data_IF_400352583993
#
_entry.id   IF_400352583993
#
_cell.length_a   1.000
_cell.length_b   1.000
_cell.length_c   1.000
_cell.angle_alpha   90.00
_cell.angle_beta   90.00
_cell.angle_gamma   90.00
#
_symmetry.space_group_name_H-M   'P 1'
#
loop_
_entity.id
_entity.type
_entity.pdbx_description
1 polymer ?
#
# COMPACT_ATOMS: atom_id res chain seq x y z
N UNK A 1 46.03 20.48 10.07
CA UNK A 1 45.65 20.42 11.06
C UNK A 1 45.33 18.93 11.13
N UNK A 2 45.44 18.19 12.56
CA UNK A 2 45.62 16.78 12.56
C UNK A 2 44.11 16.50 13.33
N UNK A 3 43.05 15.95 12.16
CA UNK A 3 42.25 15.45 12.71
C UNK A 3 41.59 14.87 13.81
N UNK A 4 40.94 15.31 14.82
CA UNK A 4 40.32 14.28 16.31
C UNK A 4 39.62 13.46 16.20
N UNK A 5 39.25 12.57 17.03
CA UNK A 5 38.19 11.68 17.14
C UNK A 5 36.93 11.53 16.62
N UNK A 6 36.54 12.95 17.09
CA UNK A 6 35.59 13.87 17.13
C UNK A 6 35.12 14.06 16.16
N UNK A 7 36.28 15.01 15.04
CA UNK A 7 36.04 15.67 13.53
C UNK A 7 35.89 14.02 12.66
N UNK A 8 36.43 13.25 13.33
CA UNK A 8 35.80 11.92 12.49
C UNK A 8 34.49 11.22 12.12
N UNK A 9 33.93 11.61 13.64
CA UNK A 9 32.88 10.70 14.03
C UNK A 9 31.76 12.18 13.37
N UNK A 10 31.86 12.99 13.26
CA UNK A 10 31.16 14.20 12.76
C UNK A 10 30.98 14.01 11.07
N UNK A 11 32.57 13.64 10.93
CA UNK A 11 32.18 13.29 9.29
C UNK A 11 31.72 12.45 8.81
N UNK A 12 31.81 11.20 9.63
CA UNK A 12 31.02 10.16 9.18
C UNK A 12 29.40 10.07 9.39
N UNK A 13 28.95 11.05 10.43
CA UNK A 13 27.39 10.91 10.97
C UNK A 13 27.54 9.73 12.12
N UNK A 14 28.71 9.76 12.68
CA UNK A 14 28.59 8.16 13.88
C UNK A 14 29.12 9.08 15.49
N UNK A 15 28.80 7.53 16.03
CA UNK A 15 29.15 8.34 17.42
C UNK A 15 30.57 8.09 17.49
N UNK A 16 31.45 8.60 18.48
CA UNK A 16 32.91 8.53 18.86
C UNK A 16 32.78 6.64 19.45
N UNK A 17 32.06 6.28 19.95
CA UNK A 17 32.08 4.92 20.37
C UNK A 17 32.29 4.36 19.56
N UNK A 18 31.18 4.24 17.93
CA UNK A 18 31.01 3.52 16.82
C UNK A 18 32.64 3.72 15.98
N UNK A 19 33.04 4.89 15.94
CA UNK A 19 34.52 4.86 15.32
C UNK A 19 35.81 4.29 16.48
N UNK A 20 35.86 4.05 17.43
CA UNK A 20 36.47 3.43 18.44
C UNK A 20 36.44 1.57 18.39
N UNK A 21 34.89 1.47 17.59
CA UNK A 21 35.05 -0.64 17.29
C UNK A 21 35.49 -0.80 16.09
N UNK A 22 35.33 0.25 15.03
CA UNK A 22 36.09 0.43 13.89
C UNK A 22 37.73 0.52 13.94
N UNK A 23 37.84 0.76 14.71
CA UNK A 23 39.03 0.61 14.99
C UNK A 23 39.93 -0.63 15.35
N UNK A 24 39.00 -0.77 16.70
CA UNK A 24 39.07 -2.33 17.31
C UNK A 24 38.89 -3.35 15.88
N UNK A 25 38.09 -3.28 15.16
CA UNK A 25 38.25 -4.17 14.15
C UNK A 25 38.87 -4.21 12.63
N UNK A 26 40.02 -3.13 12.87
CA UNK A 26 40.77 -2.80 11.80
C UNK A 26 40.87 -1.82 11.03
N UNK A 27 40.30 -1.01 11.17
CA UNK A 27 40.18 0.20 10.18
C UNK A 27 41.58 1.12 10.65
N UNK A 28 41.73 1.82 9.52
CA UNK A 28 43.03 2.31 9.41
C UNK A 28 42.77 3.91 10.33
N UNK A 29 43.59 3.83 11.93
CA UNK A 29 43.63 4.96 12.22
C UNK A 29 44.61 4.48 13.54
N UNK A 30 44.90 5.88 13.80
CA UNK A 30 46.06 5.81 15.50
C UNK A 30 45.00 6.90 15.88
N UNK A 31 45.14 6.51 17.61
CA UNK A 31 45.35 7.66 18.46
C UNK A 31 45.96 9.23 17.80
N UNK A 32 45.35 10.29 17.87
CA UNK A 32 46.04 11.46 17.14
C UNK A 32 46.46 11.28 16.05
N UNK A 33 46.23 10.57 14.68
CA UNK A 33 46.80 10.37 13.61
C UNK A 33 45.40 9.71 12.65
N UNK A 34 44.34 10.19 12.41
CA UNK A 34 43.31 9.72 11.82
C UNK A 34 43.15 10.65 10.17
N UNK A 35 43.41 9.44 9.44
CA UNK A 35 43.45 9.71 8.08
C UNK A 35 41.82 9.53 7.40
N UNK A 36 41.10 10.42 7.45
CA UNK A 36 39.48 10.61 6.67
C UNK A 36 39.22 9.75 5.91
N UNK A 37 40.18 10.29 4.73
CA UNK A 37 39.97 9.10 3.33
C UNK A 37 39.95 8.01 3.66
N UNK A 38 40.80 7.12 4.31
CA UNK A 38 41.54 5.68 4.65
C UNK A 38 40.31 5.09 5.29
N UNK A 39 39.60 6.14 6.58
CA UNK A 39 38.48 5.52 7.40
C UNK A 39 37.19 5.32 6.79
N UNK A 40 36.81 6.29 5.59
CA UNK A 40 35.61 6.44 5.05
C UNK A 40 35.74 5.30 3.80
N UNK A 41 36.95 4.52 3.20
CA UNK A 41 37.52 4.10 2.15
C UNK A 41 37.40 2.20 2.79
N UNK A 42 37.45 2.59 3.70
CA UNK A 42 37.23 1.11 5.05
C UNK A 42 35.47 1.02 5.33
N UNK A 43 35.30 1.83 6.02
CA UNK A 43 34.20 2.25 5.97
C UNK A 43 33.02 1.92 4.92
N UNK A 44 33.54 2.12 3.73
CA UNK A 44 32.33 1.92 2.45
C UNK A 44 32.51 0.56 1.95
N UNK A 45 33.87 -0.51 2.48
CA UNK A 45 33.90 -1.77 2.23
C UNK A 45 33.49 -2.79 3.13
N UNK A 46 33.52 -2.31 4.61
CA UNK A 46 33.51 -3.30 5.94
C UNK A 46 31.89 -3.46 6.62
N UNK A 47 31.42 -1.57 6.75
CA UNK A 47 30.24 -1.50 7.43
C UNK A 47 29.32 -0.80 6.31
N UNK A 48 29.35 -0.04 5.07
CA UNK A 48 28.49 0.89 4.29
C UNK A 48 27.97 -0.12 3.18
N UNK A 49 28.89 -1.39 2.65
CA UNK A 49 28.49 -2.51 1.57
C UNK A 49 27.50 -3.04 2.65
N UNK A 50 26.15 -3.32 2.15
CA UNK A 50 25.37 -3.67 2.37
C UNK A 50 25.74 -5.04 2.23
N UNK A 51 25.48 -6.00 3.50
CA UNK A 51 26.21 -7.82 3.71
C UNK A 51 25.03 -8.33 2.12
N UNK A 52 24.79 -7.92 0.79
CA UNK A 52 24.71 -8.76 0.37
C UNK A 52 25.84 -9.72 -0.02
N UNK A 53 25.65 -11.53 0.32
CA UNK A 53 25.48 -12.58 -0.05
C UNK A 53 25.18 -13.63 0.60
N UNK A 54 23.98 -14.06 0.82
CA UNK A 54 23.66 -15.35 0.43
C UNK A 54 21.85 -15.43 0.42
N UNK A 55 22.00 -15.66 -0.99
CA UNK A 55 20.35 -16.12 -1.58
C UNK A 55 19.50 -15.55 -1.23
N UNK A 56 18.86 -14.27 -2.07
CA UNK A 56 17.82 -15.00 -2.96
C UNK A 56 17.77 -13.63 -4.34
N UNK A 57 18.26 -13.98 -5.24
CA UNK A 57 17.07 -13.32 -6.15
C UNK A 57 15.56 -13.28 -6.41
N UNK A 58 15.25 -12.78 -5.95
CA UNK A 58 13.44 -11.80 -6.95
C UNK A 58 13.07 -10.65 -6.52
N UNK A 59 13.37 -10.43 -7.85
CA UNK A 59 12.55 -8.80 -7.78
C UNK A 59 11.46 -8.53 -6.78
N UNK A 60 11.24 -7.39 -6.38
CA UNK A 60 10.03 -6.92 -5.97
C UNK A 60 9.65 -6.86 -4.64
N UNK A 61 9.97 -5.35 -4.15
CA UNK A 61 9.23 -4.54 -2.60
C UNK A 61 9.46 -5.67 -1.33
N UNK A 62 10.88 -5.81 -1.21
CA UNK A 62 10.77 -6.38 -0.15
C UNK A 62 10.91 -4.36 0.71
N UNK A 63 9.95 -4.28 1.99
CA UNK A 63 9.81 -3.21 2.61
C UNK A 63 10.99 -3.28 3.69
N UNK A 64 11.63 -2.20 3.85
CA UNK A 64 12.94 -2.35 4.98
C UNK A 64 12.21 -2.35 6.26
N UNK A 65 10.95 -2.01 6.33
CA UNK A 65 10.50 -1.51 7.76
C UNK A 65 10.08 -3.26 8.35
N UNK A 66 10.18 -4.20 7.43
CA UNK A 66 9.97 -5.47 8.14
C UNK A 66 11.11 -6.29 8.49
N UNK A 67 12.46 -5.88 8.43
CA UNK A 67 13.58 -6.57 8.57
C UNK A 67 14.12 -6.11 9.78
N UNK A 68 13.54 -5.41 10.55
CA UNK A 68 14.59 -4.85 11.89
C UNK A 68 13.40 -5.64 12.74
N UNK A 69 13.55 -6.47 13.74
CA UNK A 69 12.62 -7.17 14.62
C UNK A 69 12.74 -6.32 15.97
N UNK A 70 12.17 -5.27 16.22
CA UNK A 70 10.98 -4.77 16.70
C UNK A 70 10.06 -4.86 17.87
N UNK A 71 10.47 -5.84 18.66
CA UNK A 71 9.16 -6.47 19.03
C UNK A 71 8.32 -5.50 19.60
N UNK A 72 6.57 -5.37 19.73
CA UNK A 72 5.66 -5.30 20.19
C UNK A 72 5.33 -3.34 20.12
N UNK A 73 5.64 -2.51 19.06
CA UNK A 73 4.56 -1.12 18.56
C UNK A 73 3.70 -1.47 17.77
N UNK A 74 2.56 -0.93 18.56
CA UNK A 74 1.01 -0.77 18.21
C UNK A 74 1.30 -0.14 16.77
N UNK A 75 2.59 0.45 16.59
CA UNK A 75 2.46 0.96 15.72
C UNK A 75 2.64 -0.01 14.14
N UNK A 76 3.56 -0.53 14.11
CA UNK A 76 4.07 -1.72 13.30
C UNK A 76 3.05 -2.70 13.49
N UNK A 77 2.17 -3.22 13.86
CA UNK A 77 0.96 -4.13 13.99
C UNK A 77 -0.18 -3.41 12.70
N UNK A 78 -0.88 -2.20 12.80
CA UNK A 78 -1.47 -1.29 12.27
C UNK A 78 -0.84 -0.93 10.84
N UNK A 79 0.09 -1.01 10.63
CA UNK A 79 0.75 -0.90 9.31
C UNK A 79 0.79 -2.47 8.71
N UNK A 80 1.46 -3.35 9.35
CA UNK A 80 1.42 -4.84 9.14
C UNK A 80 0.26 -5.36 8.25
N UNK A 81 -1.05 -4.37 9.32
CA UNK A 81 -2.59 -5.11 8.69
C UNK A 81 -3.17 -4.14 7.45
N UNK A 82 -2.80 -3.05 7.38
CA UNK A 82 -3.16 -1.51 5.83
C UNK A 82 -1.76 -2.49 5.17
N UNK A 83 -1.13 -2.84 5.46
CA UNK A 83 -0.51 -3.46 4.25
C UNK A 83 -0.88 -4.62 3.48
N UNK A 84 -1.09 -5.61 4.37
CA UNK A 84 -1.87 -7.22 4.21
C UNK A 84 -2.96 -6.86 3.73
N UNK A 85 -3.86 -5.77 3.79
CA UNK A 85 -5.27 -5.13 3.20
C UNK A 85 -4.91 -5.07 1.49
N UNK A 86 -3.79 -4.08 1.94
CA UNK A 86 -3.62 -3.19 0.10
C UNK A 86 -3.13 -4.52 -0.69
N UNK A 87 -2.05 -5.43 0.03
CA UNK A 87 -1.65 -7.07 -0.70
C UNK A 87 -3.14 -7.40 -1.51
N UNK A 88 -4.10 -7.48 -0.46
CA UNK A 88 -5.40 -8.64 -0.79
C UNK A 88 -6.26 -7.81 -1.62
N UNK A 89 -6.34 -6.61 -1.55
CA UNK A 89 -7.44 -5.74 -2.51
C UNK A 89 -6.63 -5.44 -4.20
N UNK A 90 -5.03 -5.57 -4.20
CA UNK A 90 -4.19 -5.82 -5.24
C UNK A 90 -4.93 -7.50 -5.63
N UNK A 91 -4.74 -8.32 -5.23
CA UNK A 91 -4.54 -9.57 -5.77
C UNK A 91 -6.22 -9.96 -6.37
N UNK A 92 -6.88 -9.13 -5.36
CA UNK A 92 -8.41 -9.36 -6.19
C UNK A 92 -8.71 -8.89 -7.18
N UNK A 93 -8.11 -7.51 -7.30
CA UNK A 93 -8.25 -6.71 -8.64
C UNK A 93 -7.52 -7.61 -9.78
N UNK A 94 -6.19 -7.99 -9.32
CA UNK A 94 -5.55 -8.70 -10.44
C UNK A 94 -6.13 -10.00 -10.67
N UNK A 95 -7.50 -10.61 -9.82
CA UNK A 95 -8.21 -11.47 -10.33
C UNK A 95 -9.10 -11.64 -11.14
N UNK A 96 -9.64 -10.17 -11.17
CA UNK A 96 -10.77 -9.65 -11.88
C UNK A 96 -12.23 -9.73 -11.00
N UNK A 97 -12.10 -10.21 -9.90
CA UNK A 97 -12.66 -9.88 -8.69
C UNK A 97 -13.36 -8.67 -8.25
N UNK A 98 -12.32 -7.35 -8.49
CA UNK A 98 -13.02 -5.87 -8.11
C UNK A 98 -12.91 -5.37 -9.51
N UNK A 99 -14.05 -4.85 -9.56
CA UNK A 99 -14.45 -3.66 -10.54
C UNK A 99 -14.36 -2.30 -10.24
N UNK A 100 -13.55 -1.49 -11.01
CA UNK A 100 -13.18 -0.40 -10.43
C UNK A 100 -14.34 0.67 -10.83
N UNK A 101 -14.61 1.07 -9.50
CA UNK A 101 -15.75 2.21 -9.34
C UNK A 101 -15.87 3.29 -10.42
N UNK A 102 -14.62 3.98 -10.92
CA UNK A 102 -14.78 4.27 -12.62
C UNK A 102 -15.07 3.70 -13.41
N UNK A 103 -14.85 2.34 -13.49
CA UNK A 103 -15.31 1.43 -14.71
C UNK A 103 -17.40 1.43 -14.29
N UNK A 104 -17.48 1.39 -13.29
CA UNK A 104 -18.86 0.80 -13.24
C UNK A 104 -19.51 2.41 -13.31
N UNK A 105 -18.91 3.47 -12.86
CA UNK A 105 -19.58 4.87 -13.61
C UNK A 105 -19.80 4.90 -14.50
N UNK A 106 -18.64 5.16 -15.23
CA UNK A 106 -18.50 5.11 -16.82
C UNK A 106 -20.01 4.10 -17.40
N UNK A 107 -19.68 2.95 -17.34
CA UNK A 107 -20.54 1.81 -17.49
C UNK A 107 -22.06 2.45 -17.09
N UNK A 108 -22.60 2.91 -16.70
CA UNK A 108 -23.73 3.90 -15.73
C UNK A 108 -24.04 4.63 -16.68
N UNK A 109 -23.18 6.00 -16.93
CA UNK A 109 -22.96 6.78 -17.69
C UNK A 109 -23.39 6.54 -19.01
N UNK A 110 -23.25 5.48 -19.69
CA UNK A 110 -23.58 4.84 -20.90
C UNK A 110 -24.60 4.62 -21.07
N UNK A 111 -25.50 3.62 -19.94
CA UNK A 111 -26.66 3.06 -19.98
C UNK A 111 -27.55 4.34 -20.12
N UNK A 112 -27.90 4.97 -18.99
CA UNK A 112 -28.35 6.40 -18.51
C UNK A 112 -28.56 7.29 -20.12
N UNK A 113 -27.52 7.14 -20.69
CA UNK A 113 -27.99 7.84 -22.46
C UNK A 113 -28.92 6.97 -23.15
N UNK A 114 -28.47 5.86 -23.19
CA UNK A 114 -29.67 5.22 -24.44
C UNK A 114 -30.98 5.07 -23.15
N UNK A 115 -31.08 4.65 -21.86
CA UNK A 115 -32.22 5.18 -21.60
C UNK A 115 -33.24 6.63 -22.19
N UNK A 116 -32.10 7.82 -21.42
CA UNK A 116 -32.56 9.01 -22.06
C UNK A 116 -33.05 9.26 -23.80
N UNK A 117 -32.34 8.57 -24.67
CA UNK A 117 -32.44 8.42 -26.11
C UNK A 117 -33.91 7.61 -25.88
N UNK A 118 -33.88 6.31 -25.46
CA UNK A 118 -34.95 5.61 -25.47
C UNK A 118 -36.54 6.31 -25.31
N UNK A 119 -36.37 7.18 -24.07
CA UNK A 119 -37.22 7.93 -23.74
C UNK A 119 -38.13 8.75 -24.51
N UNK A 120 -37.02 9.54 -25.14
CA UNK A 120 -37.37 10.66 -26.22
C UNK A 120 -37.71 10.33 -27.41
N UNK A 121 -37.32 8.69 -27.63
CA UNK A 121 -38.08 8.11 -29.03
C UNK A 121 -39.27 8.01 -28.95
N UNK A 122 -39.63 6.85 -27.66
CA UNK A 122 -40.91 6.99 -27.02
C UNK A 122 -41.97 7.90 -27.31
N UNK A 123 -41.62 8.74 -26.34
CA UNK A 123 -42.41 10.16 -25.99
C UNK A 123 -42.88 10.91 -27.52
N UNK A 124 -42.03 11.42 -28.50
CA UNK A 124 -41.99 11.65 -30.05
C UNK A 124 -42.69 10.74 -30.72
N UNK A 125 -42.58 9.16 -30.98
CA UNK A 125 -43.22 8.30 -31.54
C UNK A 125 -44.63 7.82 -31.01
N UNK A 126 -45.15 7.91 -29.42
CA UNK A 126 -46.39 7.18 -28.91
C UNK A 126 -46.74 7.85 -27.98
N UNK A 127 -46.34 9.08 -27.65
CA UNK A 127 -46.73 10.20 -27.10
C UNK A 127 -46.48 9.85 -25.59
N UNK A 128 -47.15 10.79 -24.69
CA UNK A 128 -46.77 11.17 -23.11
C UNK A 128 -47.21 9.98 -22.20
N UNK A 129 -48.27 9.13 -22.79
CA UNK A 129 -48.28 7.74 -21.83
C UNK A 129 -47.47 6.52 -21.84
N UNK A 130 -46.82 6.57 -22.83
CA UNK A 130 -46.05 5.43 -23.18
C UNK A 130 -44.32 5.83 -22.40
N UNK A 131 -44.13 7.33 -22.62
CA UNK A 131 -43.10 7.91 -21.80
C UNK A 131 -43.55 7.23 -20.29
N UNK A 132 -44.04 8.28 -19.57
CA UNK A 132 -44.85 7.58 -18.25
C UNK A 132 -44.39 6.41 -18.16
N UNK A 133 -45.27 4.88 -18.97
CA UNK A 133 -44.36 3.57 -18.71
C UNK A 133 -43.00 3.44 -17.97
N UNK A 134 -41.96 4.18 -19.13
CA UNK A 134 -40.64 4.06 -18.98
C UNK A 134 -40.04 4.82 -17.86
N UNK A 135 -40.76 5.46 -17.51
CA UNK A 135 -40.56 6.64 -15.67
C UNK A 135 -41.56 6.07 -14.76
N UNK A 136 -42.29 5.17 -14.73
CA UNK A 136 -42.39 4.08 -13.52
C UNK A 136 -41.57 3.15 -13.65
N UNK A 137 -41.40 2.43 -14.70
CA UNK A 137 -40.35 1.42 -14.72
C UNK A 137 -38.81 1.83 -14.65
N UNK A 138 -38.30 2.98 -14.28
CA UNK A 138 -37.58 3.25 -14.00
C UNK A 138 -37.38 3.78 -12.12
N UNK A 139 -38.50 3.84 -12.03
CA UNK A 139 -38.39 4.21 -10.87
C UNK A 139 -38.82 2.76 -9.64
N UNK A 140 -39.21 2.01 -10.80
CA UNK A 140 -39.38 0.67 -10.00
C UNK A 140 -38.08 -0.44 -9.26
N UNK A 141 -37.36 0.29 -10.69
CA UNK A 141 -35.84 -0.18 -10.93
C UNK A 141 -35.34 0.60 -10.08
N UNK A 142 -35.34 1.47 -9.60
CA UNK A 142 -34.82 2.08 -8.14
C UNK A 142 -34.36 1.29 -7.08
N UNK A 143 -35.71 1.61 -6.81
CA UNK A 143 -36.39 1.35 -5.72
C UNK A 143 -35.84 -0.12 -5.89
N UNK A 144 -35.92 -1.06 -6.65
CA UNK A 144 -35.47 -2.26 -5.93
C UNK A 144 -34.06 -2.43 -6.25
N UNK A 145 -33.71 -1.47 -7.10
CA UNK A 145 -31.87 -1.72 -6.68
C UNK A 145 -31.35 -1.12 -5.33
N UNK A 146 -31.85 -0.05 -4.38
CA UNK A 146 -32.03 0.53 -3.46
C UNK A 146 -32.38 -0.60 -2.32
N UNK A 147 -33.47 -1.08 -2.21
CA UNK A 147 -33.51 -2.43 -1.31
C UNK A 147 -32.62 -4.02 -1.49
N UNK A 148 -31.61 -4.10 -2.92
CA UNK A 148 -30.86 -4.95 -3.03
C UNK A 148 -29.50 -4.55 -2.65
N UNK A 149 -29.22 -3.14 -2.94
CA UNK A 149 -27.88 -2.59 -3.31
C UNK A 149 -27.59 -1.58 -1.49
N UNK A 150 -28.40 -1.05 -1.80
CA UNK A 150 -28.65 0.15 -0.29
C UNK A 150 -28.32 -0.16 1.08
N UNK A 151 -28.48 -1.50 1.97
CA UNK A 151 -28.07 -1.92 3.00
C UNK A 151 -26.27 -1.90 2.86
N UNK A 152 -25.75 -0.87 3.04
CA UNK A 152 -24.27 -0.67 3.04
C UNK A 152 -23.83 -1.52 4.23
N UNK A 153 -24.69 -1.45 5.41
CA UNK A 153 -24.33 -2.79 6.63
C UNK A 153 -24.07 -3.95 6.22
N UNK A 154 -24.80 -4.75 5.44
CA UNK A 154 -24.95 -5.64 4.83
C UNK A 154 -23.44 -6.35 4.22
N UNK A 155 -22.99 -4.86 2.96
CA UNK A 155 -22.06 -4.89 2.47
C UNK A 155 -20.80 -5.16 3.56
N UNK A 156 -20.69 -3.73 4.16
CA UNK A 156 -19.68 -4.07 5.49
C UNK A 156 -19.53 -5.64 6.33
N UNK A 157 -20.76 -6.00 6.52
CA UNK A 157 -20.58 -7.35 7.28
C UNK A 157 -20.11 -8.67 6.65
N UNK A 158 -20.20 -8.23 4.85
CA UNK A 158 -19.80 -9.60 4.16
C UNK A 158 -18.00 -9.16 4.09
N UNK A 159 -17.78 -8.15 3.99
CA UNK A 159 -16.13 -7.79 3.97
C UNK A 159 -15.89 -7.78 4.90
N UNK A 160 -15.97 -7.59 6.14
CA UNK A 160 -15.47 -7.95 7.20
C UNK A 160 -16.04 -8.85 8.52
N UNK A 161 -16.92 -9.55 7.89
CA UNK A 161 -17.35 -10.65 9.18
C UNK A 161 -17.12 -12.09 7.95
N UNK A 162 -16.10 -13.24 8.25
CA UNK A 162 -16.02 -14.45 8.62
C UNK A 162 -14.91 -14.77 9.32
N UNK A 163 -14.38 -13.78 10.28
CA UNK A 163 -13.26 -14.03 11.25
C UNK A 163 -14.01 -14.59 12.65
N UNK A 164 -15.12 -15.44 12.80
CA UNK A 164 -15.97 -15.77 14.03
C UNK A 164 -16.23 -17.38 13.48
N UNK A 165 -15.40 -17.75 12.92
CA UNK A 165 -15.91 -19.73 12.83
C UNK A 165 -14.35 -20.40 13.67
N UNK A 166 -13.24 -19.86 13.83
CA UNK A 166 -12.30 -20.44 14.74
C UNK A 166 -12.80 -20.67 16.64
N UNK A 167 -13.66 -20.41 16.82
CA UNK A 167 -13.70 -20.78 18.11
C UNK A 167 -14.76 -21.43 18.64
N UNK A 168 -14.60 -22.55 18.06
CA UNK A 168 -15.42 -24.22 18.47
C UNK A 168 -14.42 -25.48 18.07
N UNK A 169 -12.87 -25.33 18.50
CA UNK A 169 -12.86 -26.56 19.26
C UNK A 169 -11.85 -26.45 20.65
#
# INVERSE_FOLDING_TARGET
MVPRLDDVANFAGVSKRTVQEWIARGCPGRPKHYDLSEMVQWAREHVWVPRRTAAKTFEEDGDPLLSDGGTGSVWLEKYRHEKTLEVRAKRLRDMGELVATSEIQDGLNVLSNVIRQAGELLQRTHGEEAYEILEEAIIEFETQAEELFGDSDRAAKLIHGTEDEDALV
#
